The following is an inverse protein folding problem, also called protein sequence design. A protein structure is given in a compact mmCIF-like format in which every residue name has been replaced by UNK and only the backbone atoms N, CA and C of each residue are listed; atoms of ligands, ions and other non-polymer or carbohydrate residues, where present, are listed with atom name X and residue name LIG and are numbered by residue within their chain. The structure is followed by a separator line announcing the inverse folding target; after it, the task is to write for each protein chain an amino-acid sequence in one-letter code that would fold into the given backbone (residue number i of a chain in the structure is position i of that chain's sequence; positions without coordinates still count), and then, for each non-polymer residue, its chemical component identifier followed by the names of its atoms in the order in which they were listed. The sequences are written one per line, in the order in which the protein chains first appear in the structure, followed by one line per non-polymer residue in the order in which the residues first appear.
data_IF_583315784306
#
_entry.id   IF_583315784306
#
_cell.length_a   1.000
_cell.length_b   1.000
_cell.length_c   1.000
_cell.angle_alpha   90.00
_cell.angle_beta   90.00
_cell.angle_gamma   90.00
#
_symmetry.space_group_name_H-M   'P 1'
#
loop_
_entity.id
_entity.type
_entity.pdbx_description
1 polymer ?
#
# COMPACT_ATOMS: atom_id res chain seq x y z
N UNK A 1 37.29 14.38 -17.34
CA UNK A 1 36.60 13.44 -17.45
C UNK A 1 36.26 12.48 -16.40
N UNK A 2 35.09 12.99 -16.07
CA UNK A 2 34.12 13.01 -14.88
C UNK A 2 33.28 11.44 -15.59
N UNK A 3 33.75 10.38 -14.42
CA UNK A 3 32.56 9.60 -14.23
C UNK A 3 31.97 9.87 -12.90
N UNK A 4 30.68 10.44 -13.22
CA UNK A 4 29.91 10.35 -11.86
C UNK A 4 28.84 9.34 -11.57
N UNK A 5 29.35 8.62 -10.57
CA UNK A 5 28.64 7.14 -10.22
C UNK A 5 27.17 7.52 -9.83
N UNK A 6 26.75 6.11 -9.81
CA UNK A 6 24.91 5.87 -9.84
C UNK A 6 24.55 6.41 -8.41
N UNK A 7 23.58 7.19 -8.75
CA UNK A 7 23.19 7.66 -7.42
C UNK A 7 21.74 6.74 -7.32
N UNK A 8 21.93 6.34 -6.02
CA UNK A 8 20.83 5.70 -5.17
C UNK A 8 19.61 6.78 -5.23
N UNK A 9 18.34 6.03 -5.89
CA UNK A 9 17.14 6.84 -5.84
C UNK A 9 16.86 6.49 -4.59
N UNK A 10 16.06 7.33 -3.71
CA UNK A 10 15.39 7.66 -2.46
C UNK A 10 13.63 7.54 -3.31
N UNK A 11 13.60 6.27 -3.36
CA UNK A 11 11.68 5.88 -3.94
C UNK A 11 11.46 5.63 -2.55
N UNK A 12 10.39 6.32 -1.94
CA UNK A 12 9.39 6.04 -0.51
C UNK A 12 9.15 4.15 -1.01
N UNK A 13 9.59 3.75 -1.57
CA UNK A 13 9.93 2.33 -1.15
C UNK A 13 11.13 1.34 -0.90
N UNK A 14 10.73 1.13 -0.06
CA UNK A 14 11.48 -0.30 0.04
C UNK A 14 11.02 -1.84 -0.49
N UNK A 15 11.98 -1.86 -1.47
CA UNK A 15 11.91 -2.98 -2.50
C UNK A 15 12.81 -4.01 -1.82
N UNK A 16 12.38 -5.15 -1.99
CA UNK A 16 12.18 -6.40 -1.45
C UNK A 16 13.53 -6.93 -0.05
N UNK A 17 12.50 -7.62 0.64
CA UNK A 17 13.49 -8.91 1.48
C UNK A 17 12.90 -9.87 1.37
N UNK A 18 13.15 -10.76 0.24
CA UNK A 18 12.40 -11.91 0.23
C UNK A 18 14.01 -13.31 -0.07
N UNK A 19 13.99 -14.19 0.83
CA UNK A 19 14.45 -15.15 0.74
C UNK A 19 13.69 -16.66 1.27
N UNK A 20 12.57 -16.50 1.03
CA UNK A 20 11.45 -17.66 0.92
C UNK A 20 9.95 -17.18 1.02
N UNK A 21 9.71 -17.10 -0.20
CA UNK A 21 7.93 -17.63 -0.17
C UNK A 21 8.32 -19.47 -0.38
N UNK A 22 8.02 -20.15 0.86
CA UNK A 22 7.96 -21.46 0.66
C UNK A 22 6.23 -22.02 0.66
N UNK A 23 5.80 -21.68 -0.13
CA UNK A 23 4.52 -22.27 -0.53
C UNK A 23 5.22 -23.93 -1.41
N UNK A 24 5.33 -24.74 0.03
CA UNK A 24 5.61 -26.30 0.09
C UNK A 24 4.52 -26.66 -0.91
N UNK A 25 5.10 -27.24 -2.24
CA UNK A 25 4.98 -28.22 -2.81
C UNK A 25 5.34 -28.77 -4.02
N UNK A 26 6.08 -27.85 -4.92
CA UNK A 26 6.16 -27.56 -6.33
C UNK A 26 7.36 -27.39 -6.98
N UNK A 27 8.58 -27.25 -6.58
CA UNK A 27 9.71 -26.61 -7.33
C UNK A 27 10.89 -28.01 -6.68
N UNK A 28 10.98 -28.94 -5.72
CA UNK A 28 11.69 -29.61 -5.27
C UNK A 28 12.25 -30.95 -6.30
N UNK A 29 11.49 -30.95 -7.41
CA UNK A 29 12.24 -32.19 -7.79
C UNK A 29 13.34 -31.68 -9.65
N UNK A 30 13.44 -30.70 -9.36
CA UNK A 30 14.35 -30.46 -10.63
C UNK A 30 15.63 -30.13 -10.90
N UNK A 31 16.02 -29.55 -9.29
CA UNK A 31 17.40 -28.34 -9.12
C UNK A 31 18.44 -29.69 -7.90
N UNK A 32 18.35 -30.90 -7.93
CA UNK A 32 19.49 -31.68 -7.39
C UNK A 32 20.93 -31.19 -6.99
N UNK A 33 21.62 -30.34 -8.27
CA UNK A 33 22.88 -30.28 -8.97
C UNK A 33 23.55 -28.81 -8.00
N UNK A 34 22.57 -27.68 -7.67
CA UNK A 34 22.59 -26.60 -6.95
C UNK A 34 23.23 -26.76 -5.43
N UNK A 35 22.18 -27.79 -4.56
CA UNK A 35 23.15 -28.38 -3.16
C UNK A 35 24.44 -28.77 -2.47
N UNK A 36 25.11 -28.64 -4.29
CA UNK A 36 26.53 -29.71 -3.46
C UNK A 36 27.31 -28.67 -3.17
N UNK A 37 27.48 -27.19 -3.41
CA UNK A 37 28.10 -25.96 -3.57
C UNK A 37 28.01 -25.97 -2.08
N UNK A 38 27.30 -25.97 -1.61
CA UNK A 38 26.96 -25.61 -0.04
C UNK A 38 27.61 -26.39 0.89
N UNK A 39 27.71 -27.25 0.71
CA UNK A 39 28.61 -28.35 1.63
C UNK A 39 30.23 -27.81 2.37
N UNK A 40 30.83 -26.58 1.96
CA UNK A 40 32.05 -26.34 2.13
C UNK A 40 32.49 -25.35 3.14
N UNK A 41 30.94 -24.81 3.92
CA UNK A 41 31.93 -23.68 4.67
C UNK A 41 31.28 -24.06 5.79
N UNK A 42 31.15 -24.25 6.96
CA UNK A 42 30.72 -24.50 7.81
C UNK A 42 31.12 -23.18 9.20
N UNK A 43 30.74 -22.61 9.09
CA UNK A 43 30.27 -21.85 10.22
C UNK A 43 28.56 -21.55 10.40
N UNK A 44 28.02 -20.98 11.50
CA UNK A 44 27.00 -20.43 11.78
C UNK A 44 26.27 -19.12 11.51
N UNK A 45 26.54 -18.48 10.37
CA UNK A 45 26.06 -17.36 9.58
C UNK A 45 25.00 -16.79 11.02
N UNK A 46 24.36 -16.23 11.79
CA UNK A 46 23.68 -16.31 12.57
C UNK A 46 23.12 -14.63 12.13
N UNK A 47 23.20 -13.93 11.22
CA UNK A 47 22.49 -12.59 11.01
C UNK A 47 21.35 -12.40 11.79
N UNK A 48 21.21 -11.82 12.81
CA UNK A 48 19.75 -11.51 13.70
C UNK A 48 19.54 -9.46 12.55
N UNK A 49 18.03 -9.39 12.90
CA UNK A 49 17.82 -8.17 12.06
C UNK A 49 18.54 -7.44 12.90
N UNK A 50 18.84 -7.14 14.62
CA UNK A 50 19.47 -6.34 15.42
C UNK A 50 20.99 -6.73 15.12
N UNK A 51 21.76 -7.54 14.74
CA UNK A 51 22.85 -7.98 14.58
C UNK A 51 23.43 -6.86 13.16
N UNK A 52 22.50 -6.50 12.22
CA UNK A 52 22.29 -6.49 11.44
C UNK A 52 22.54 -4.54 11.31
N UNK A 53 21.32 -4.46 11.73
CA UNK A 53 21.47 -2.82 12.17
C UNK A 53 22.18 -2.58 12.70
N UNK A 54 22.83 -3.13 14.13
CA UNK A 54 24.20 -2.75 14.40
C UNK A 54 25.75 -2.48 13.92
N UNK A 55 25.91 -3.34 13.08
CA UNK A 55 26.66 -3.41 12.32
C UNK A 55 26.50 -2.48 10.87
N UNK A 56 25.19 -2.03 10.16
CA UNK A 56 25.49 -0.66 9.26
C UNK A 56 25.63 0.11 10.20
N UNK A 57 24.79 0.79 12.01
CA UNK A 57 25.12 1.77 12.59
C UNK A 57 26.36 2.14 12.83
N UNK A 58 27.38 1.19 12.73
CA UNK A 58 28.61 1.12 13.10
C UNK A 58 29.54 1.51 12.30
N UNK A 59 28.98 1.07 10.63
CA UNK A 59 29.63 1.46 9.50
C UNK A 59 29.36 2.74 9.03
N UNK A 60 28.16 3.56 9.53
CA UNK A 60 27.62 4.64 9.65
C UNK A 60 28.92 6.12 10.33
N UNK A 61 28.68 5.21 11.52
CA UNK A 61 29.24 6.11 11.93
C UNK A 61 30.92 6.51 11.78
N UNK A 62 31.91 5.40 11.17
CA UNK A 62 32.82 5.24 10.80
C UNK A 62 32.67 6.33 9.67
N UNK A 63 31.66 6.10 8.26
CA UNK A 63 31.74 7.26 7.18
C UNK A 63 31.51 8.57 8.07
N UNK A 64 30.38 8.97 8.63
CA UNK A 64 30.36 9.92 9.72
C UNK A 64 31.68 10.80 9.92
N UNK A 65 32.86 9.55 10.92
CA UNK A 65 33.87 10.65 11.33
C UNK A 65 34.92 10.95 10.03
N UNK A 66 34.90 9.89 9.11
CA UNK A 66 35.65 10.32 7.56
C UNK A 66 35.25 11.66 7.01
N UNK A 67 34.04 12.28 7.55
CA UNK A 67 33.38 13.50 7.11
C UNK A 67 32.38 13.55 5.61
N UNK A 68 31.68 12.08 5.67
CA UNK A 68 31.12 11.55 4.57
C UNK A 68 29.32 12.04 5.05
N UNK A 69 28.89 13.50 4.64
CA UNK A 69 27.44 13.99 4.64
C UNK A 69 26.17 13.14 4.41
N UNK A 70 26.74 11.77 3.37
CA UNK A 70 25.67 11.37 2.95
C UNK A 70 25.08 10.05 4.06
N UNK A 71 26.31 10.03 5.02
CA UNK A 71 26.44 8.97 5.96
C UNK A 71 25.47 9.47 6.90
N UNK A 72 25.18 10.99 7.35
CA UNK A 72 24.63 11.55 8.19
C UNK A 72 23.17 11.31 7.82
N UNK A 73 22.59 11.68 6.64
CA UNK A 73 21.57 11.29 6.17
C UNK A 73 20.93 9.90 6.38
N UNK A 74 22.19 9.30 5.81
CA UNK A 74 21.66 7.54 6.11
C UNK A 74 21.35 6.82 7.32
N UNK A 75 22.29 7.42 8.14
CA UNK A 75 22.11 6.99 9.22
C UNK A 75 20.48 7.43 9.89
N UNK A 76 20.17 8.79 9.57
CA UNK A 76 18.82 9.02 10.23
C UNK A 76 17.63 8.90 9.20
N UNK A 77 17.58 8.23 8.33
CA UNK A 77 16.74 6.90 7.49
C UNK A 77 16.90 6.03 8.44
N UNK A 78 17.70 4.89 8.51
CA UNK A 78 18.13 3.68 9.19
C UNK A 78 16.85 3.67 10.75
N UNK A 79 17.52 4.86 11.29
CA UNK A 79 16.82 5.35 12.77
C UNK A 79 15.00 5.64 12.33
N UNK A 80 14.82 6.04 11.28
CA UNK A 80 13.58 6.11 11.06
C UNK A 80 12.76 4.84 10.46
N UNK A 81 13.62 4.33 10.02
CA UNK A 81 12.84 2.98 9.38
C UNK A 81 12.93 1.88 10.36
N UNK A 82 14.03 1.58 11.71
CA UNK A 82 13.39 1.06 12.56
C UNK A 82 12.46 1.99 13.89
N UNK A 83 11.99 3.21 13.33
CA UNK A 83 11.12 3.71 14.53
C UNK A 83 11.63 4.03 15.50
N UNK A 84 12.97 4.51 15.51
CA UNK A 84 13.51 5.06 16.15
C UNK A 84 13.29 6.91 15.80
N UNK A 85 12.27 7.61 15.95
CA UNK A 85 11.72 8.64 15.32
C UNK A 85 12.55 9.75 16.33
N UNK A 86 12.86 9.71 17.85
CA UNK A 86 13.43 11.02 18.23
C UNK A 86 14.92 11.17 17.77
N UNK A 87 15.67 9.65 17.57
CA UNK A 87 17.06 9.64 16.74
C UNK A 87 17.08 10.34 15.63
N UNK A 88 16.43 9.87 15.24
CA UNK A 88 15.75 10.22 13.42
C UNK A 88 15.53 11.50 13.38
N UNK A 89 14.76 12.62 14.03
CA UNK A 89 14.48 13.94 13.87
C UNK A 89 15.81 14.55 14.29
N UNK A 90 16.35 14.27 15.73
CA UNK A 90 17.45 14.90 15.36
C UNK A 90 18.63 14.74 14.64
N UNK A 91 18.95 13.96 13.90
CA UNK A 91 20.08 13.62 12.78
C UNK A 91 19.59 14.55 11.70
N UNK A 92 18.29 14.46 11.24
CA UNK A 92 17.85 15.37 10.26
C UNK A 92 17.83 16.68 10.59
N UNK A 93 17.77 16.90 11.68
CA UNK A 93 17.67 18.56 12.20
C UNK A 93 18.89 18.92 12.36
N UNK A 94 20.40 18.07 12.05
CA UNK A 94 21.57 18.66 12.22
C UNK A 94 21.90 19.23 10.66
N UNK A 95 21.04 18.08 9.42
CA UNK A 95 21.64 18.33 8.12
C UNK A 95 20.70 19.18 7.29
N UNK A 96 19.47 19.60 8.18
CA UNK A 96 18.57 19.99 6.86
C UNK A 96 18.76 21.18 5.81
N UNK A 97 19.41 22.34 6.34
CA UNK A 97 20.22 23.46 5.95
C UNK A 97 21.11 23.07 4.26
N UNK A 98 21.53 21.91 4.47
CA UNK A 98 22.40 21.40 3.51
C UNK A 98 22.19 20.24 2.62
N UNK A 99 20.92 19.41 3.37
CA UNK A 99 20.41 18.32 2.74
C UNK A 99 18.95 18.25 2.33
N UNK A 100 18.48 18.43 1.30
CA UNK A 100 17.14 18.36 0.69
C UNK A 100 16.35 17.02 1.23
N UNK A 101 16.75 16.05 1.17
CA UNK A 101 16.02 14.65 1.43
C UNK A 101 15.76 14.37 3.43
N UNK A 102 17.02 15.39 4.22
CA UNK A 102 16.74 15.42 5.27
C UNK A 102 15.44 16.40 5.69
N UNK A 103 15.82 17.89 4.74
CA UNK A 103 14.58 18.40 4.97
C UNK A 103 13.17 18.19 5.04
N UNK A 104 12.67 16.93 3.23
CA UNK A 104 12.50 16.22 3.03
C UNK A 104 11.18 15.32 4.45
N UNK A 105 12.40 14.50 4.79
CA UNK A 105 12.17 13.98 6.01
C UNK A 105 11.44 14.00 6.97
N UNK A 106 12.22 15.93 7.36
CA UNK A 106 11.34 16.45 8.42
C UNK A 106 10.53 17.17 8.24
N UNK A 107 9.68 17.52 6.65
CA UNK A 107 8.52 17.27 6.52
C UNK A 107 7.43 16.15 6.85
N UNK A 108 7.70 15.40 6.45
CA UNK A 108 6.98 14.16 6.99
C UNK A 108 6.71 14.28 8.46
N UNK A 109 7.98 14.21 9.04
CA UNK A 109 8.33 13.66 10.72
C UNK A 109 7.02 15.09 11.30
N UNK A 110 7.49 16.37 11.64
CA UNK A 110 6.79 16.97 11.70
C UNK A 110 4.73 17.00 11.44
N UNK A 111 4.60 16.43 10.25
CA UNK A 111 3.45 16.54 10.09
C UNK A 111 2.81 15.21 10.68
N UNK A 112 3.05 14.78 10.66
CA UNK A 112 2.43 12.98 11.20
C UNK A 112 2.61 13.18 12.66
N UNK A 113 4.04 13.67 13.11
CA UNK A 113 4.02 13.32 14.69
C UNK A 113 5.37 12.36 15.33
N UNK A 114 6.07 12.63 14.21
CA UNK A 114 6.91 11.21 14.63
C UNK A 114 8.17 11.88 15.44
N UNK A 115 8.37 11.09 16.21
CA UNK A 115 9.20 11.56 17.15
C UNK A 115 9.82 13.14 17.85
N UNK A 116 8.27 13.62 17.56
CA UNK A 116 7.52 14.88 18.54
C UNK A 116 6.53 15.40 18.06
N UNK A 117 5.89 16.15 18.75
CA UNK A 117 4.86 16.66 18.51
C UNK A 117 4.24 17.29 17.43
N UNK A 118 2.91 16.59 17.14
CA UNK A 118 2.51 17.18 15.37
C UNK A 118 2.66 19.02 15.71
N UNK A 119 3.11 18.81 14.35
CA UNK A 119 3.60 20.02 13.38
C UNK A 119 2.83 20.61 12.27
N UNK A 120 1.56 19.90 11.91
CA UNK A 120 1.70 19.93 10.23
C UNK A 120 1.44 21.14 9.74
N UNK A 121 1.62 22.49 10.32
CA UNK A 121 2.29 24.02 9.41
C UNK A 121 3.44 23.65 9.15
N UNK A 122 4.31 23.24 10.32
CA UNK A 122 5.88 22.85 9.89
C UNK A 122 6.11 21.82 8.79
N UNK A 123 5.28 21.23 8.91
CA UNK A 123 5.59 19.68 7.96
C UNK A 123 5.23 20.37 6.81
N UNK A 124 3.95 21.11 6.33
CA UNK A 124 4.21 21.46 5.09
C UNK A 124 4.77 22.24 4.46
N UNK A 125 5.58 23.56 5.54
CA UNK A 125 6.47 24.30 5.07
C UNK A 125 7.60 23.87 4.42
N UNK A 126 8.22 22.94 5.48
CA UNK A 126 9.50 22.29 4.65
C UNK A 126 9.12 21.39 3.51
N UNK A 127 7.75 20.49 3.03
CA UNK A 127 7.05 19.77 2.07
C UNK A 127 7.05 21.31 0.44
N UNK A 128 6.60 22.21 0.99
CA UNK A 128 6.38 23.63 0.48
C UNK A 128 7.92 23.90 -0.44
N UNK A 129 8.71 23.98 0.51
CA UNK A 129 10.32 24.37 0.35
C UNK A 129 11.05 22.96 -0.71
N UNK A 130 10.83 21.55 -0.48
CA UNK A 130 11.48 21.00 -1.66
C UNK A 130 10.66 21.13 -2.83
N UNK A 131 9.00 21.30 -3.32
CA UNK A 131 8.61 21.38 -4.53
C UNK A 131 8.97 22.25 -5.18
N UNK A 132 9.29 23.84 -4.29
CA UNK A 132 9.64 24.91 -4.93
C UNK A 132 11.52 25.21 -4.94
N UNK A 133 11.97 24.29 -4.81
CA UNK A 133 13.27 24.24 -4.92
C UNK A 133 13.92 24.02 -6.14
N UNK A 134 14.88 24.63 -6.53
CA UNK A 134 15.47 24.98 -7.98
C UNK A 134 16.49 23.74 -7.91
N UNK A 135 16.61 23.29 -6.96
CA UNK A 135 18.03 22.88 -6.78
C UNK A 135 18.12 21.43 -7.57
N UNK A 136 18.87 20.60 -8.24
CA UNK A 136 18.72 19.65 -9.22
C UNK A 136 19.03 18.32 -8.15
N UNK A 137 19.16 18.69 -6.85
CA UNK A 137 19.50 17.40 -6.11
C UNK A 137 17.77 17.33 -5.59
N UNK A 138 16.97 18.54 -5.34
CA UNK A 138 16.17 18.46 -5.24
C UNK A 138 14.56 17.39 -6.18
N UNK A 139 15.37 17.67 -7.12
CA UNK A 139 14.42 17.43 -8.14
C UNK A 139 13.55 15.60 -8.05
N UNK A 140 14.25 14.53 -7.68
CA UNK A 140 13.68 13.00 -7.40
C UNK A 140 12.52 13.04 -6.50
N UNK A 141 12.69 14.31 -5.21
CA UNK A 141 11.87 14.52 -4.15
C UNK A 141 10.74 15.06 -4.10
N UNK A 142 10.68 15.95 -5.35
CA UNK A 142 9.33 16.54 -5.52
C UNK A 142 7.92 15.98 -5.87
N UNK A 143 8.28 15.02 -6.45
CA UNK A 143 7.14 14.27 -7.12
C UNK A 143 6.91 13.18 -5.91
N UNK A 144 7.44 12.77 -4.40
CA UNK A 144 7.18 12.51 -3.09
C UNK A 144 6.27 13.68 -2.11
N UNK A 145 7.23 14.95 -2.27
CA UNK A 145 6.82 16.11 -1.43
C UNK A 145 4.98 16.71 -2.04
N UNK A 146 5.33 16.96 -3.68
CA UNK A 146 4.11 17.11 -4.06
C UNK A 146 3.04 16.16 -3.70
N UNK A 147 3.10 15.02 -3.79
CA UNK A 147 2.18 13.84 -2.89
C UNK A 147 1.90 14.06 -1.39
N UNK A 148 2.44 14.19 -1.24
CA UNK A 148 2.07 14.59 0.52
C UNK A 148 1.22 15.73 0.71
N UNK A 149 2.28 16.96 -0.11
CA UNK A 149 1.69 18.69 -0.19
C UNK A 149 0.23 18.15 -0.22
N UNK A 150 -0.24 17.64 -1.77
CA UNK A 150 -1.90 17.33 -1.92
C UNK A 150 -2.30 16.58 -0.94
N UNK A 151 -2.15 15.90 -0.34
CA UNK A 151 -2.76 14.73 0.59
C UNK A 151 -2.86 15.84 1.28
N UNK A 152 -2.28 16.74 2.59
CA UNK A 152 -2.48 17.82 3.07
C UNK A 152 -3.11 18.53 3.08
N UNK A 153 -3.41 19.63 2.05
CA UNK A 153 -4.78 20.42 1.11
C UNK A 153 -5.79 19.59 0.99
N UNK A 154 -5.91 18.33 0.43
CA UNK A 154 -7.39 17.18 0.91
C UNK A 154 -7.89 17.64 2.28
N UNK A 155 -6.96 16.79 3.02
CA UNK A 155 -7.32 16.40 4.53
C UNK A 155 -7.43 18.00 5.17
N UNK A 156 -6.56 19.16 4.30
CA UNK A 156 -7.03 20.45 5.43
C UNK A 156 -6.15 20.70 6.75
N UNK A 157 -5.45 19.17 6.46
CA UNK A 157 -4.27 19.18 7.99
C UNK A 157 -2.97 20.25 7.90
N UNK A 158 -2.60 21.23 8.83
CA UNK A 158 -1.81 21.95 8.53
C UNK A 158 -1.39 23.30 7.38
N UNK A 159 -2.65 23.10 6.44
CA UNK A 159 -2.95 24.13 5.48
C UNK A 159 -4.56 24.22 5.43
N UNK A 160 -4.85 25.37 4.99
CA UNK A 160 -6.45 25.44 4.06
C UNK A 160 -6.84 24.61 3.45
N UNK A 161 -7.56 23.68 3.66
CA UNK A 161 -8.28 22.41 2.55
C UNK A 161 -8.78 23.54 1.53
N UNK A 162 -8.39 22.74 0.12
CA UNK A 162 -8.97 23.30 -1.16
C UNK A 162 -8.13 21.56 -2.12
N UNK A 163 -9.04 20.90 -2.36
CA UNK A 163 -9.30 20.23 -3.07
C UNK A 163 -8.62 20.43 -4.75
N UNK A 164 -9.01 21.75 -4.90
CA UNK A 164 -8.40 22.09 -6.33
C UNK A 164 -6.56 22.23 -6.20
N UNK A 165 -5.90 22.75 -5.29
CA UNK A 165 -4.53 22.52 -4.99
C UNK A 165 -4.12 20.93 -4.49
N UNK A 166 -4.61 20.28 -3.87
CA UNK A 166 -4.55 18.61 -4.16
C UNK A 166 -4.37 18.25 -5.25
N UNK A 167 -5.70 18.19 -6.08
CA UNK A 167 -5.65 17.90 -7.58
C UNK A 167 -4.32 18.12 -8.59
N UNK A 168 -4.21 19.82 -8.27
CA UNK A 168 -2.88 19.94 -9.03
C UNK A 168 -1.63 19.36 -8.70
N UNK A 169 -1.39 19.59 -7.23
CA UNK A 169 -0.76 18.63 -6.35
C UNK A 169 0.19 17.06 -7.06
N UNK A 170 -1.14 16.42 -7.16
CA UNK A 170 -1.15 15.25 -7.59
C UNK A 170 -0.88 14.80 -9.33
N UNK A 171 -1.76 15.84 -9.54
CA UNK A 171 -1.57 15.61 -10.91
C UNK A 171 0.06 15.65 -11.47
N UNK A 172 1.04 16.72 -11.36
CA UNK A 172 2.23 17.26 -10.69
C UNK A 172 2.82 16.07 -10.25
N UNK A 173 2.74 15.39 -9.41
CA UNK A 173 3.38 14.38 -8.52
C UNK A 173 3.16 12.79 -9.27
N UNK A 174 2.32 12.97 -10.22
CA UNK A 174 1.86 11.89 -11.20
C UNK A 174 2.47 11.58 -12.62
N UNK A 175 2.95 12.94 -12.75
CA UNK A 175 3.49 13.01 -13.59
C UNK A 175 2.91 12.14 -15.24
N UNK A 176 2.06 12.88 -15.46
CA UNK A 176 1.07 11.79 -16.79
C UNK A 176 1.72 10.72 -16.76
N UNK A 177 1.10 9.68 -15.41
CA UNK A 177 1.82 8.44 -15.58
C UNK A 177 3.26 7.91 -15.98
N UNK A 178 3.98 8.40 -15.85
CA UNK A 178 5.73 8.30 -15.74
C UNK A 178 5.51 7.29 -14.70
N UNK A 179 6.47 5.94 -14.86
CA UNK A 179 6.63 5.44 -13.84
C UNK A 179 7.79 5.64 -12.65
N UNK A 180 8.45 6.49 -12.90
CA UNK A 180 9.39 7.01 -12.04
C UNK A 180 9.29 8.07 -10.88
N UNK A 181 8.01 8.94 -11.59
CA UNK A 181 7.17 9.75 -10.57
C UNK A 181 6.44 8.80 -9.25
N UNK A 182 4.75 9.48 -8.91
CA UNK A 182 4.52 9.35 -7.71
C UNK A 182 3.23 8.32 -8.21
N UNK A 183 3.73 6.40 -7.96
CA UNK A 183 2.69 5.72 -7.98
C UNK A 183 1.59 6.12 -7.70
N UNK A 184 2.08 6.49 -5.77
CA UNK A 184 0.68 6.74 -4.99
C UNK A 184 -0.64 8.16 -5.76
N UNK A 185 0.25 8.87 -6.29
CA UNK A 185 -0.25 9.85 -6.77
C UNK A 185 -1.08 9.60 -8.18
N UNK A 186 -0.42 8.78 -8.62
CA UNK A 186 -1.47 8.19 -10.09
C UNK A 186 -2.51 7.38 -9.06
N UNK A 187 -2.40 6.67 -8.02
CA UNK A 187 -3.35 6.04 -7.55
C UNK A 187 -4.57 6.53 -6.83
N UNK A 188 -4.46 7.70 -6.12
CA UNK A 188 -4.88 8.81 -5.29
C UNK A 188 -5.75 9.35 -6.08
N UNK A 189 -5.23 10.19 -7.39
CA UNK A 189 -5.92 10.39 -8.94
C UNK A 189 -7.00 9.35 -8.75
N UNK A 190 -7.04 8.33 -9.29
CA UNK A 190 -7.78 7.09 -9.50
C UNK A 190 -8.88 7.42 -8.84
N UNK A 191 -9.10 7.17 -7.26
CA UNK A 191 -9.34 7.12 -6.01
C UNK A 191 -10.60 8.52 -6.04
N UNK A 192 -9.72 9.83 -5.97
CA UNK A 192 -10.34 11.08 -5.98
C UNK A 192 -11.12 11.14 -7.61
N UNK A 193 -10.97 10.88 -8.55
CA UNK A 193 -12.00 10.90 -9.51
C UNK A 193 -13.42 10.20 -9.76
N UNK A 194 -13.03 9.20 -9.12
CA UNK A 194 -13.60 7.95 -9.18
C UNK A 194 -15.05 8.32 -7.51
N UNK A 195 -14.49 9.21 -6.92
CA UNK A 195 -15.54 10.03 -5.93
C UNK A 195 -16.08 11.69 -5.60
N UNK A 196 -15.34 12.05 -5.50
CA UNK A 196 -15.23 13.33 -6.86
C UNK A 196 -17.19 13.29 -7.06
N UNK A 197 -17.64 14.56 -6.70
CA UNK A 197 -18.61 14.94 -7.67
C UNK A 197 -18.70 16.42 -8.72
N UNK A 198 -19.11 16.43 -9.78
CA UNK A 198 -19.94 14.91 -10.52
C UNK A 198 -18.18 13.98 -10.42
N UNK A 199 -18.60 12.71 -10.63
CA UNK A 199 -18.02 11.54 -11.21
C UNK A 199 -17.14 11.76 -12.32
N UNK A 200 -15.85 12.02 -12.04
CA UNK A 200 -15.03 11.45 -14.00
C UNK A 200 -14.20 10.19 -13.66
N UNK A 201 -15.16 9.22 -14.04
CA UNK A 201 -14.99 7.59 -14.17
C UNK A 201 -14.17 7.27 -15.40
N UNK A 202 -14.11 8.25 -16.70
CA UNK A 202 -12.53 7.93 -17.55
C UNK A 202 -11.43 8.56 -16.97
N UNK A 203 -11.54 9.54 -16.59
CA UNK A 203 -10.02 10.05 -15.35
C UNK A 203 -9.78 9.08 -14.72
N UNK A 204 -10.80 8.39 -14.16
CA UNK A 204 -10.57 7.39 -12.63
C UNK A 204 -9.59 6.23 -13.27
N UNK A 205 -10.49 5.52 -14.51
CA UNK A 205 -10.24 4.72 -15.23
C UNK A 205 -8.82 5.33 -16.13
N UNK A 206 -8.49 6.12 -16.31
CA UNK A 206 -6.92 6.68 -17.19
C UNK A 206 -6.24 6.70 -15.82
N UNK A 207 -6.37 7.02 -14.49
CA UNK A 207 -5.05 6.89 -13.57
C UNK A 207 -4.98 5.25 -13.12
N UNK A 208 -5.80 4.95 -12.68
CA UNK A 208 -5.90 3.38 -12.29
C UNK A 208 -5.18 2.61 -13.21
N UNK A 209 -5.29 3.00 -14.60
CA UNK A 209 -4.84 2.11 -15.58
C UNK A 209 -3.00 2.29 -16.02
N UNK A 210 -2.43 3.84 -15.02
CA UNK A 210 -0.98 4.28 -15.19
C UNK A 210 -0.43 3.52 -13.91
N UNK A 211 -1.58 3.89 -12.91
CA UNK A 211 -1.02 2.79 -11.52
C UNK A 211 -0.80 1.72 -11.50
N UNK A 212 -1.38 1.12 -11.86
CA UNK A 212 -1.53 -0.42 -12.01
C UNK A 212 -0.30 -0.88 -13.40
N UNK A 213 -0.36 -0.07 -14.34
CA UNK A 213 0.75 -0.63 -15.24
C UNK A 213 2.06 -0.27 -14.51
N UNK A 214 2.40 0.38 -13.54
CA UNK A 214 3.39 0.93 -12.57
C UNK A 214 3.39 0.23 -11.65
N UNK A 215 2.49 -0.66 -11.17
CA UNK A 215 2.56 -1.92 -10.26
C UNK A 215 1.64 -1.65 -9.08
N UNK A 216 0.95 -1.19 -8.96
CA UNK A 216 0.16 -0.34 -8.10
C UNK A 216 -1.16 -1.18 -7.78
N UNK A 217 -1.24 -2.43 -6.78
CA UNK A 217 -1.88 -3.20 -6.45
C UNK A 217 -3.35 -2.99 -6.26
N UNK A 218 -3.63 -1.88 -5.29
CA UNK A 218 -4.81 -1.25 -5.29
C UNK A 218 -5.92 -0.70 -6.69
N UNK A 219 -5.08 -0.48 -7.22
CA UNK A 219 -5.49 -0.08 -8.64
C UNK A 219 -5.93 -0.60 -9.37
N UNK A 220 -4.88 -1.79 -9.46
CA UNK A 220 -5.37 -2.97 -10.55
C UNK A 220 -6.87 -3.78 -9.82
N UNK A 221 -7.53 -3.68 -8.32
CA UNK A 221 -8.07 -4.48 -7.80
C UNK A 221 -9.20 -2.94 -8.28
N UNK A 222 -9.64 -1.93 -8.43
CA UNK A 222 -9.92 -0.85 -8.85
C UNK A 222 -10.72 -0.76 -10.58
N UNK A 223 -9.38 -1.28 -11.12
CA UNK A 223 -9.87 -1.59 -12.11
C UNK A 223 -10.73 -2.69 -13.15
N UNK A 224 -10.13 -3.62 -11.70
CA UNK A 224 -11.54 -5.22 -12.06
C UNK A 224 -12.65 -4.92 -11.45
N UNK A 225 -13.06 -4.07 -10.66
CA UNK A 225 -14.76 -3.47 -10.32
C UNK A 225 -14.92 -2.56 -11.67
N UNK A 226 -13.88 -1.79 -12.44
CA UNK A 226 -14.71 -0.73 -13.31
C UNK A 226 -14.78 -1.51 -14.76
N UNK A 227 -14.22 -2.08 -15.10
CA UNK A 227 -14.40 -3.40 -16.05
C UNK A 227 -15.45 -3.97 -15.74
N UNK A 228 -15.89 -4.41 -14.42
CA UNK A 228 -17.00 -5.32 -14.12
C UNK A 228 -18.22 -4.58 -13.77
N UNK A 229 -18.02 -3.30 -13.58
CA UNK A 229 -19.47 -3.15 -13.81
C UNK A 229 -19.79 -1.58 -15.05
N UNK A 230 -18.81 -1.65 -16.20
CA UNK A 230 -18.67 -0.29 -17.20
C UNK A 230 -18.32 0.88 -16.01
N UNK A 231 -17.69 1.57 -15.59
CA UNK A 231 -17.42 2.73 -14.81
C UNK A 231 -16.17 3.43 -15.64
N UNK A 232 -16.62 4.27 -16.54
CA UNK A 232 -15.73 4.98 -16.93
C UNK A 232 -15.11 4.12 -18.72
N UNK A 233 -15.17 3.15 -18.57
CA UNK A 233 -15.05 2.24 -19.36
C UNK A 233 -16.47 1.23 -19.83
N UNK A 234 -15.97 0.54 -21.17
CA UNK A 234 -17.01 -0.85 -21.63
C UNK A 234 -16.72 -1.44 -20.34
N UNK A 235 -17.88 -2.28 -20.33
CA UNK A 235 -18.55 -3.37 -19.08
C UNK A 235 -17.22 -4.94 -20.10
N UNK A 236 -16.96 -5.10 -19.05
CA UNK A 236 -15.79 -6.21 -20.18
C UNK A 236 -15.50 -7.63 -18.55
N UNK A 237 -16.28 -8.35 -18.17
CA UNK A 237 -16.28 -9.54 -17.47
C UNK A 237 -14.72 -10.64 -17.35
N UNK A 238 -14.58 -10.30 -18.50
CA UNK A 238 -12.98 -11.37 -18.45
C UNK A 238 -12.16 -10.56 -17.86
N UNK A 239 -12.32 -9.63 -18.15
CA UNK A 239 -10.83 -8.69 -18.21
C UNK A 239 -11.12 -8.51 -16.45
N UNK A 240 -12.39 -7.62 -16.16
CA UNK A 240 -12.58 -7.76 -15.02
C UNK A 240 -11.96 -9.08 -13.65
N UNK A 241 -12.31 -9.96 -14.14
CA UNK A 241 -11.78 -11.34 -13.69
C UNK A 241 -10.26 -11.40 -13.61
N UNK A 242 -9.83 -11.22 -14.42
CA UNK A 242 -8.38 -11.24 -15.09
C UNK A 242 -7.74 -10.01 -13.83
N UNK A 243 -7.90 -9.21 -13.84
CA UNK A 243 -7.76 -8.31 -13.13
C UNK A 243 -7.98 -8.43 -11.68
N UNK A 244 -9.03 -8.82 -11.12
CA UNK A 244 -9.25 -9.50 -9.91
C UNK A 244 -8.69 -10.24 -9.15
N UNK A 245 -8.75 -11.42 -10.34
CA UNK A 245 -7.43 -12.88 -9.33
C UNK A 245 -6.29 -12.12 -9.63
N UNK A 246 -5.29 -11.64 -10.51
CA UNK A 246 -4.46 -10.92 -10.37
C UNK A 246 -3.73 -10.75 -9.00
N UNK A 247 -4.49 -9.26 -9.01
CA UNK A 247 -4.69 -8.53 -7.41
C UNK A 247 -4.83 -9.40 -6.23
N UNK A 248 -5.68 -10.62 -5.97
CA UNK A 248 -5.99 -11.37 -5.23
C UNK A 248 -5.03 -12.29 -4.86
N UNK A 249 -4.06 -12.79 -6.08
CA UNK A 249 -2.83 -13.56 -5.82
C UNK A 249 -2.07 -12.56 -4.91
N UNK A 250 -1.55 -11.29 -5.67
CA UNK A 250 -0.85 -10.47 -4.71
C UNK A 250 -1.25 -10.03 -3.39
N UNK A 251 -2.52 -10.45 -2.71
CA UNK A 251 -3.06 -10.16 -1.45
C UNK A 251 -3.86 -8.95 -1.37
N UNK A 252 -4.72 -8.66 -2.69
CA UNK A 252 -5.48 -7.79 -2.55
C UNK A 252 -7.00 -7.92 -1.82
N UNK A 253 -6.98 -7.83 -0.73
CA UNK A 253 -8.30 -8.08 0.18
C UNK A 253 -8.87 -7.75 -0.43
N UNK A 254 -9.79 -6.72 -0.83
CA UNK A 254 -10.69 -6.06 -1.47
C UNK A 254 -11.01 -6.55 -2.97
N UNK A 255 -9.72 -7.13 -3.59
CA UNK A 255 -10.40 -8.08 -4.91
C UNK A 255 -10.41 -9.32 -4.43
N UNK A 256 -10.01 -9.30 -3.19
CA UNK A 256 -10.28 -11.37 -2.97
C UNK A 256 -11.93 -10.90 -2.41
N UNK A 257 -12.45 -10.13 -1.54
CA UNK A 257 -13.51 -10.31 -1.46
C UNK A 257 -15.02 -10.01 -2.54
N UNK A 258 -14.44 -9.12 -3.53
CA UNK A 258 -15.46 -8.83 -5.04
C UNK A 258 -15.79 -10.57 -6.05
N UNK A 259 -14.41 -10.88 -5.93
CA UNK A 259 -13.90 -12.28 -6.41
C UNK A 259 -14.96 -13.80 -5.34
N UNK A 260 -15.29 -13.44 -3.98
CA UNK A 260 -16.47 -14.14 -3.19
C UNK A 260 -17.70 -13.74 -3.61
N UNK A 261 -17.95 -12.50 -3.77
CA UNK A 261 -19.30 -11.98 -4.20
C UNK A 261 -19.41 -12.65 -5.44
N UNK A 262 -18.35 -12.61 -6.64
CA UNK A 262 -18.78 -13.52 -7.93
C UNK A 262 -18.70 -14.86 -7.47
N UNK A 263 -18.30 -15.45 -6.72
CA UNK A 263 -18.19 -16.67 -7.04
C UNK A 263 -19.89 -17.36 -6.11
N UNK A 264 -19.94 -16.51 -5.51
CA UNK A 264 -21.58 -16.68 -4.25
C UNK A 264 -22.35 -16.30 -5.71
N UNK A 265 -22.31 -15.50 -6.28
CA UNK A 265 -23.55 -15.19 -7.56
C UNK A 265 -23.58 -16.24 -8.76
N UNK A 266 -22.33 -16.55 -9.33
CA UNK A 266 -22.46 -17.61 -9.94
C UNK A 266 -23.07 -18.91 -9.57
N UNK A 267 -23.07 -19.63 -7.97
CA UNK A 267 -23.66 -20.76 -7.52
C UNK A 267 -22.35 -21.28 -7.69
N UNK A 268 -20.99 -21.07 -7.48
CA UNK A 268 -19.59 -22.13 -6.87
C UNK A 268 -20.09 -21.85 -5.60
N UNK A 269 -20.62 -22.32 -5.47
CA UNK A 269 -20.63 -21.82 -3.38
C UNK A 269 -19.39 -23.20 -2.64
N UNK A 270 -19.04 -24.22 -3.20
CA UNK A 270 -17.91 -24.92 -2.84
C UNK A 270 -16.67 -24.00 -2.38
N UNK A 271 -16.44 -23.29 -4.07
CA UNK A 271 -15.32 -21.87 -4.22
C UNK A 271 -15.35 -20.82 -2.89
N UNK A 272 -16.63 -20.65 -3.41
CA UNK A 272 -17.14 -19.36 -2.63
C UNK A 272 -16.87 -19.40 -1.17
N UNK A 273 -17.51 -20.82 -0.11
CA UNK A 273 -17.08 -20.93 0.89
C UNK A 273 -15.28 -21.37 1.19
N UNK A 274 -14.36 -22.43 0.34
CA UNK A 274 -13.03 -22.17 0.35
C UNK A 274 -12.06 -20.69 1.05
N UNK A 275 -12.71 -19.99 -0.43
CA UNK A 275 -11.85 -19.05 -0.58
C UNK A 275 -12.79 -17.51 0.55
N UNK A 276 -14.20 -17.82 0.60
CA UNK A 276 -14.58 -16.44 1.57
C UNK A 276 -14.30 -17.08 3.32
N UNK A 277 -13.98 -18.18 3.64
CA UNK A 277 -13.13 -18.78 4.95
C UNK A 277 -11.88 -18.29 5.48
N UNK A 278 -11.09 -18.01 4.70
CA UNK A 278 -9.54 -17.67 4.48
C UNK A 278 -9.90 -16.23 4.66
N UNK A 279 -10.26 -15.42 4.36
CA UNK A 279 -10.58 -13.74 4.31
C UNK A 279 -11.07 -13.65 5.66
N UNK A 280 -12.19 -14.36 5.93
CA UNK A 280 -13.06 -14.01 6.82
C UNK A 280 -12.35 -14.28 8.45
N UNK A 281 -11.52 -15.05 8.51
CA UNK A 281 -10.63 -15.74 9.78
C UNK A 281 -9.31 -14.39 9.74
N UNK A 282 -8.94 -13.74 9.17
CA UNK A 282 -8.39 -12.45 9.18
C UNK A 282 -8.42 -11.71 10.78
N UNK A 283 -7.65 -11.28 11.52
CA UNK A 283 -7.54 -10.85 12.92
C UNK A 283 -7.97 -8.95 12.69
N UNK A 284 -8.99 -8.02 13.06
CA UNK A 284 -8.76 -7.19 12.75
C UNK A 284 -7.46 -6.00 13.11
N UNK A 285 -6.86 -6.35 14.90
CA UNK A 285 -6.50 -5.55 14.93
C UNK A 285 -5.05 -5.99 14.73
N UNK A 286 -4.47 -7.05 14.12
CA UNK A 286 -3.40 -7.98 13.66
C UNK A 286 -3.12 -7.83 12.33
N UNK A 287 -3.73 -8.02 11.88
CA UNK A 287 -3.96 -8.30 10.18
C UNK A 287 -4.36 -7.45 9.31
N UNK A 288 -5.07 -6.37 10.04
CA UNK A 288 -4.97 -5.63 8.94
C UNK A 288 -4.24 -4.01 8.89
N UNK A 289 -3.36 -3.79 9.61
CA UNK A 289 -2.21 -3.37 9.60
C UNK A 289 -1.03 -3.87 8.94
N UNK A 290 -0.77 -5.42 9.07
CA UNK A 290 0.06 -5.95 8.34
C UNK A 290 -0.10 -6.30 7.15
N UNK A 291 -1.40 -6.68 6.76
CA UNK A 291 -1.65 -6.45 5.14
C UNK A 291 -1.45 -5.32 4.71
N UNK A 292 -2.11 -4.14 5.09
CA UNK A 292 -1.84 -2.75 4.74
C UNK A 292 -0.26 -2.19 3.99
N UNK A 293 0.51 -2.72 5.07
CA UNK A 293 1.41 -2.95 4.95
C UNK A 293 2.43 -3.31 4.15
N UNK A 294 2.37 -4.43 4.19
CA UNK A 294 2.97 -5.80 2.69
C UNK A 294 2.45 -5.41 2.01
N UNK A 295 0.88 -4.90 1.09
CA UNK A 295 0.61 -4.94 -0.01
C UNK A 295 0.41 -3.13 -0.23
N UNK A 296 0.82 -2.36 0.81
CA UNK A 296 0.54 -0.52 0.16
C UNK A 296 -1.03 -0.21 -0.13
N UNK A 297 -1.96 -1.03 0.60
CA UNK A 297 -3.62 -1.16 0.29
C UNK A 297 -4.25 -0.39 1.57
N UNK A 298 -5.18 0.67 1.15
CA UNK A 298 -5.82 1.78 2.24
C UNK A 298 -6.25 0.33 2.99
N UNK A 299 -6.22 0.77 4.22
CA UNK A 299 -6.95 -0.57 5.50
C UNK A 299 -8.66 -0.14 4.76
N UNK A 300 -9.19 0.43 4.82
CA UNK A 300 -10.98 0.98 4.34
C UNK A 300 -11.34 -0.58 3.48
N UNK A 301 -10.44 -0.16 2.26
CA UNK A 301 -10.47 -1.44 1.19
C UNK A 301 -10.18 -2.73 1.41
N UNK A 302 -9.41 -2.51 2.58
CA UNK A 302 -9.30 -4.23 3.15
C UNK A 302 -10.20 -4.82 3.95
N UNK A 303 -10.70 -3.82 4.86
CA UNK A 303 -12.02 -4.08 5.76
C UNK A 303 -12.91 -4.16 4.87
N UNK A 304 -13.17 -3.58 3.82
CA UNK A 304 -14.22 -3.81 2.50
C UNK A 304 -14.45 -4.96 2.35
N UNK A 305 -13.27 -5.47 2.07
CA UNK A 305 -13.02 -7.22 1.41
C UNK A 305 -13.02 -8.05 2.29
N UNK A 306 -12.68 -8.11 3.58
CA UNK A 306 -12.96 -8.85 4.40
C UNK A 306 -14.77 -8.87 5.24
N UNK A 307 -14.89 -7.84 5.28
CA UNK A 307 -16.88 -7.55 4.88
C UNK A 307 -17.49 -8.18 4.03
N UNK A 308 -17.43 -7.92 2.84
CA UNK A 308 -17.88 -9.12 1.68
C UNK A 308 -17.60 -10.64 2.11
N UNK A 309 -16.11 -10.71 1.65
CA UNK A 309 -15.91 -12.11 2.84
C UNK A 309 -16.79 -13.20 3.69
N UNK A 310 -16.85 -12.17 5.06
CA UNK A 310 -17.61 -12.58 6.04
C UNK A 310 -19.01 -12.96 6.02
N UNK A 311 -19.70 -11.57 5.28
CA UNK A 311 -20.81 -11.75 4.43
C UNK A 311 -21.94 -12.77 3.58
N UNK A 312 -20.82 -12.98 3.01
CA UNK A 312 -20.86 -14.29 1.52
C UNK A 312 -20.47 -15.72 2.41
N UNK A 313 -19.97 -15.53 3.10
CA UNK A 313 -19.39 -16.97 3.94
C UNK A 313 -20.70 -17.12 5.02
N UNK A 314 -21.34 -15.99 5.87
CA UNK A 314 -22.35 -16.76 6.73
C UNK A 314 -23.69 -16.69 5.52
N UNK A 315 -23.66 -16.61 4.59
CA UNK A 315 -25.14 -16.90 3.42
C UNK A 315 -24.99 -18.17 3.45
N UNK A 316 -23.87 -18.78 3.10
CA UNK A 316 -23.36 -20.20 2.53
C UNK A 316 -23.42 -21.28 3.72
N UNK A 317 -23.02 -20.71 4.94
CA UNK A 317 -23.61 -20.98 6.31
C UNK A 317 -24.85 -21.26 6.58
N UNK A 318 -25.70 -20.23 6.47
CA UNK A 318 -27.11 -20.07 6.71
C UNK A 318 -27.84 -21.32 5.96
N UNK A 319 -27.66 -20.89 4.48
CA UNK A 319 -28.68 -21.85 3.76
C UNK A 319 -28.24 -22.95 3.52
N UNK A 320 -27.06 -23.71 3.95
CA UNK A 320 -25.78 -25.01 3.77
C UNK A 320 -25.38 -25.01 2.14
N UNK A 321 -24.88 -23.56 1.47
CA UNK A 321 -24.78 -24.06 0.06
C UNK A 321 -22.89 -24.13 0.16
N UNK A 322 -22.98 -25.54 -0.26
CA UNK A 322 -21.24 -26.05 -0.66
C UNK A 322 -20.97 -25.88 0.84
N UNK A 323 -21.34 -26.15 1.52
CA UNK A 323 -21.12 -25.83 3.08
C UNK A 323 -22.14 -26.55 4.16
N UNK A 324 -21.86 -27.75 5.14
CA UNK A 324 -22.88 -27.70 6.11
C UNK A 324 -23.57 -26.67 6.82
N UNK A 325 -24.98 -26.69 6.79
CA UNK A 325 -25.72 -25.91 7.35
C UNK A 325 -25.66 -25.29 8.93
N UNK A 326 -24.64 -24.43 9.06
CA UNK A 326 -24.44 -23.67 10.28
C UNK A 326 -25.07 -22.77 11.01
N UNK A 327 -26.17 -22.48 11.51
CA UNK A 327 -26.51 -20.66 11.46
C UNK A 327 -25.69 -20.34 12.48
N UNK A 328 -25.82 -20.78 13.43
CA UNK A 328 -24.59 -20.16 14.77
C UNK A 328 -23.60 -19.96 14.48
N UNK A 329 -22.92 -20.35 13.83
CA UNK A 329 -21.58 -20.10 13.33
C UNK A 329 -21.79 -18.43 11.80
N UNK A 330 -23.22 -18.84 11.13
CA UNK A 330 -23.28 -17.82 10.57
C UNK A 330 -24.08 -16.60 11.18
N UNK A 331 -24.36 -16.39 12.36
CA UNK A 331 -24.47 -15.07 12.85
C UNK A 331 -23.27 -14.65 13.45
N UNK A 332 -22.74 -15.42 13.66
CA UNK A 332 -21.22 -14.89 13.75
C UNK A 332 -20.71 -13.70 12.88
N UNK A 333 -20.37 -14.51 11.67
CA UNK A 333 -19.88 -13.78 10.61
C UNK A 333 -20.57 -12.84 10.18
N UNK A 334 -21.92 -12.55 10.22
CA UNK A 334 -22.98 -11.52 9.98
C UNK A 334 -22.67 -10.53 10.51
N UNK A 335 -22.56 -10.98 12.17
CA UNK A 335 -22.01 -9.58 13.15
C UNK A 335 -20.85 -9.37 12.58
N UNK A 336 -19.70 -9.99 12.61
CA UNK A 336 -18.38 -9.41 12.05
C UNK A 336 -18.59 -8.80 10.79
N UNK A 337 -19.32 -9.08 9.66
CA UNK A 337 -19.42 -8.25 8.73
C UNK A 337 -20.04 -6.91 9.13
N UNK A 338 -20.93 -6.85 9.84
CA UNK A 338 -21.58 -5.72 10.51
C UNK A 338 -20.42 -4.50 11.10
N UNK A 339 -20.04 -5.11 11.77
CA UNK A 339 -18.97 -4.76 12.57
C UNK A 339 -17.29 -4.04 12.00
N UNK A 340 -17.72 -4.60 11.10
CA UNK A 340 -16.26 -4.22 10.06
C UNK A 340 -16.56 -3.20 8.68
N UNK A 341 -17.60 -3.00 8.32
CA UNK A 341 -18.34 -2.16 8.03
C UNK A 341 -20.01 -2.45 7.65
N UNK A 342 -20.48 -1.20 8.48
CA UNK A 342 -22.18 -1.62 8.25
C UNK A 342 -22.54 -0.97 6.96
N UNK A 343 -22.35 0.24 6.56
CA UNK A 343 -22.81 0.80 5.49
C UNK A 343 -23.03 -0.08 4.59
N UNK A 344 -21.75 -1.52 4.16
CA UNK A 344 -21.96 -2.06 3.42
C UNK A 344 -22.77 -3.39 3.61
N UNK A 345 -22.53 -3.64 4.95
CA UNK A 345 -23.45 -4.69 5.68
C UNK A 345 -25.04 -4.16 5.08
N UNK A 346 -25.15 -3.30 5.04
CA UNK A 346 -26.60 -2.47 5.01
C UNK A 346 -27.44 -2.09 3.63
N UNK A 347 -26.28 -2.35 2.55
CA UNK A 347 -26.13 -2.92 1.29
C UNK A 347 -26.77 -3.66 0.85
N UNK A 348 -25.43 -4.92 1.16
CA UNK A 348 -25.54 -6.28 0.79
C UNK A 348 -27.12 -6.73 1.41
N UNK A 349 -27.63 -6.41 3.05
CA UNK A 349 -28.70 -6.84 3.49
C UNK A 349 -30.37 -6.21 2.84
N UNK A 350 -30.21 -4.95 1.90
CA UNK A 350 -31.10 -4.49 1.00
C UNK A 350 -30.90 -5.38 -0.01
N UNK A 351 -30.06 -5.24 -0.57
CA UNK A 351 -29.79 -6.54 -2.00
C UNK A 351 -30.67 -7.96 -1.96
N UNK A 352 -30.43 -8.46 -0.68
CA UNK A 352 -31.15 -9.86 -0.20
C UNK A 352 -32.31 -9.78 -0.10
N UNK A 353 -32.89 -8.48 0.54
CA UNK A 353 -34.20 -7.94 0.63
C UNK A 353 -34.66 -8.32 -0.83
N UNK A 354 -34.28 -7.56 -1.92
CA UNK A 354 -34.71 -7.37 -2.97
C UNK A 354 -34.66 -8.37 -3.75
N UNK A 355 -34.26 -9.58 -3.40
CA UNK A 355 -33.34 -10.97 -3.85
C UNK A 355 -32.91 -10.81 -5.06
N UNK A 356 -31.72 -9.72 -4.93
CA UNK A 356 -30.79 -9.23 -5.67
C UNK A 356 -29.58 -10.71 -5.78
N UNK A 357 -29.57 -11.00 -4.28
CA UNK A 357 -28.48 -12.22 -3.76
C UNK A 357 -28.79 -13.28 -2.88
#
# INVERSE_FOLDING_TARGET
NTHCGDRMKLTSEKLPKNPSYTSLSHFAAKNAKIFQWRKEKTEPDHYSHANLVDKALQLLKERIRRGDTMAYFLRGQLYFEEGWYEEALEQFEEIKEKDHQATYQLGVMYYDGLGTATDSEKGVEYMKKIVDSPCPKARHLKFAAAYNLGRAYYEGKGVKRSDKEAERLWLFAADNGNPKASVKAQSILGLYYSTKEPRELEKAFYWHSEACGNGNLESQGALGLMYFYGQGIRQDTEAALHCLREAAERGNVYAQGNLVEYYYKMKFFTKCVAFSKRIADYDEVHDIPMIAQVTDCLPEFIIRGMALASFYHARCLQLGLGVTKDEATAKCYYSKACRLNPALADELHTLLIHQRI
#
